data_IF_220982168257
#
_entry.id   IF_220982168257
#
_cell.length_a   1.000
_cell.length_b   1.000
_cell.length_c   1.000
_cell.angle_alpha   90.00
_cell.angle_beta   90.00
_cell.angle_gamma   90.00
#
_symmetry.space_group_name_H-M   'P 1'
#
loop_
_entity.id
_entity.type
_entity.pdbx_description
1 polymer ?
#
# COMPACT_ATOMS: atom_id res chain seq x y z
N UNK A 1 -3.03 17.11 3.74
CA UNK A 1 -3.63 17.81 3.45
C UNK A 1 -3.62 19.39 3.91
N UNK A 2 -3.04 19.45 5.20
CA UNK A 2 -3.18 20.91 5.98
C UNK A 2 -1.78 21.86 4.64
N UNK A 3 -0.54 21.05 4.62
CA UNK A 3 0.52 21.95 4.20
C UNK A 3 0.06 22.06 2.19
N UNK A 4 -0.72 20.87 2.25
CA UNK A 4 -1.07 21.57 0.44
C UNK A 4 -2.01 22.33 0.71
N UNK A 5 -3.23 22.77 0.96
CA UNK A 5 -4.13 23.48 1.68
C UNK A 5 -3.78 24.79 1.59
N UNK A 6 -2.48 24.89 3.04
CA UNK A 6 -1.89 26.08 3.88
C UNK A 6 -0.96 27.00 3.08
N UNK A 7 -0.13 26.05 2.21
CA UNK A 7 0.83 26.77 1.28
C UNK A 7 0.96 26.26 0.24
N UNK A 8 1.43 25.15 -0.20
CA UNK A 8 1.25 25.01 -1.54
C UNK A 8 0.32 25.26 -2.80
N UNK A 9 -0.98 24.82 -1.96
CA UNK A 9 -2.02 25.64 -3.49
C UNK A 9 -1.69 27.47 -3.76
N UNK A 10 -1.95 28.16 -2.43
CA UNK A 10 -1.99 29.38 -2.91
C UNK A 10 -1.10 29.99 -3.75
N UNK A 11 0.21 29.17 -3.43
CA UNK A 11 1.50 29.99 -4.17
C UNK A 11 1.95 29.38 -5.32
N UNK A 12 1.11 27.76 -5.60
CA UNK A 12 1.51 27.53 -7.02
C UNK A 12 0.04 28.24 -7.72
N UNK A 13 -1.13 28.72 -7.30
CA UNK A 13 -2.13 29.47 -7.75
C UNK A 13 -1.31 30.94 -8.55
N UNK A 14 -0.83 31.40 -7.27
CA UNK A 14 -0.26 32.81 -7.86
C UNK A 14 0.60 32.61 -8.77
N UNK A 15 1.29 31.35 -8.89
CA UNK A 15 2.57 31.26 -9.51
C UNK A 15 1.71 30.57 -11.26
N UNK A 16 0.76 30.37 -11.02
CA UNK A 16 -0.18 30.21 -12.29
C UNK A 16 -0.92 31.36 -12.94
N UNK A 17 -0.55 32.40 -12.37
CA UNK A 17 -1.46 33.82 -12.52
C UNK A 17 -2.77 33.61 -12.41
N UNK A 18 -3.60 32.86 -11.85
CA UNK A 18 -4.92 32.07 -11.11
C UNK A 18 -5.43 33.23 -9.62
N UNK A 19 -6.47 34.13 -9.91
CA UNK A 19 -7.24 34.37 -8.45
C UNK A 19 -7.96 33.62 -7.41
N UNK A 20 -7.83 33.98 -7.10
CA UNK A 20 -8.54 32.92 -5.30
C UNK A 20 -9.87 32.58 -5.86
N UNK A 21 -11.08 33.06 -6.79
CA UNK A 21 -12.11 33.24 -7.12
C UNK A 21 -12.26 32.49 -8.45
N UNK A 22 -10.60 31.95 -9.02
CA UNK A 22 -10.87 31.46 -10.34
C UNK A 22 -10.79 29.71 -10.15
N UNK A 23 -10.38 29.49 -9.21
CA UNK A 23 -10.25 27.91 -9.45
C UNK A 23 -10.25 27.75 -7.72
N UNK A 24 -10.84 26.13 -7.42
CA UNK A 24 -10.91 25.56 -6.03
C UNK A 24 -10.82 24.12 -6.08
N UNK A 25 -10.41 23.96 -5.09
CA UNK A 25 -9.87 22.40 -4.71
C UNK A 25 -10.33 22.11 -3.33
N UNK A 26 -11.50 20.27 -3.50
CA UNK A 26 -11.68 20.18 -2.41
C UNK A 26 -10.76 19.51 -1.77
N UNK A 27 -10.67 19.17 -0.14
CA UNK A 27 -9.70 18.17 0.42
C UNK A 27 -9.42 16.79 0.12
N UNK A 28 -10.92 15.79 -0.03
CA UNK A 28 -11.01 14.65 -0.78
C UNK A 28 -10.12 14.41 -2.36
N UNK A 29 -10.30 15.43 -3.06
CA UNK A 29 -9.48 15.77 -3.98
C UNK A 29 -8.32 15.93 -3.81
N UNK A 30 -7.89 16.72 -2.97
CA UNK A 30 -5.96 16.81 -2.87
C UNK A 30 -5.49 15.56 -2.19
N UNK A 31 -6.30 14.50 -1.29
CA UNK A 31 -6.45 13.70 -1.08
C UNK A 31 -6.01 12.44 -2.09
N UNK A 32 -6.40 12.94 -2.94
CA UNK A 32 -6.52 11.65 -3.68
C UNK A 32 -5.51 12.48 -4.82
N UNK A 33 -4.61 13.29 -5.05
CA UNK A 33 -3.51 14.20 -5.71
C UNK A 33 -2.19 13.41 -4.88
N UNK A 34 -2.61 13.62 -3.37
CA UNK A 34 -1.80 12.92 -2.66
C UNK A 34 -1.31 11.34 -2.47
N UNK A 35 -2.49 10.67 -2.43
CA UNK A 35 -2.10 9.40 -2.57
C UNK A 35 -2.09 8.63 -4.05
N UNK A 36 -2.56 9.55 -4.78
CA UNK A 36 -2.27 8.67 -6.03
C UNK A 36 -1.36 8.83 -7.17
N UNK A 37 -0.31 10.12 -7.29
CA UNK A 37 0.03 10.90 -7.72
C UNK A 37 0.81 11.03 -6.99
N UNK A 38 1.84 11.26 -5.49
CA UNK A 38 2.69 11.17 -5.11
C UNK A 38 3.27 10.15 -3.77
N UNK A 39 4.68 9.96 -3.93
CA UNK A 39 5.18 9.01 -2.88
C UNK A 39 6.67 9.58 -2.25
N UNK A 40 6.29 10.38 -1.54
CA UNK A 40 7.27 11.09 -1.47
C UNK A 40 7.31 11.78 0.22
N UNK A 41 8.67 11.35 1.13
CA UNK A 41 8.84 11.70 2.26
C UNK A 41 8.98 13.44 3.18
N UNK A 42 8.60 14.32 1.24
CA UNK A 42 8.69 15.59 1.60
C UNK A 42 7.20 15.86 0.86
N UNK A 43 7.28 17.26 0.47
CA UNK A 43 6.09 17.74 -0.15
C UNK A 43 6.75 18.55 -2.00
N UNK A 44 7.54 18.53 -2.47
CA UNK A 44 8.30 18.36 -3.64
C UNK A 44 7.76 17.91 -4.94
N UNK A 45 7.25 16.79 -5.15
CA UNK A 45 6.43 16.37 -6.10
C UNK A 45 4.86 16.70 -5.70
N UNK A 46 4.84 16.92 -4.46
CA UNK A 46 3.07 17.15 -4.77
C UNK A 46 3.12 18.88 -5.09
N UNK A 47 4.15 19.35 -4.62
CA UNK A 47 4.18 20.89 -5.22
C UNK A 47 4.26 20.84 -6.99
N UNK A 48 4.82 20.09 -7.21
CA UNK A 48 4.75 19.68 -8.75
C UNK A 48 3.92 19.24 -9.61
N UNK A 49 2.98 18.18 -8.83
CA UNK A 49 1.42 17.95 -9.46
C UNK A 49 0.39 19.10 -9.40
N UNK A 50 0.75 19.52 -8.28
CA UNK A 50 -0.37 20.78 -7.61
C UNK A 50 -0.14 22.25 -8.89
N UNK A 51 1.25 22.56 -9.30
CA UNK A 51 1.51 23.39 -10.22
C UNK A 51 1.47 22.85 -11.99
N UNK A 52 1.23 21.74 -11.49
CA UNK A 52 0.51 21.24 -13.38
C UNK A 52 -0.80 21.04 -13.40
N UNK A 53 -1.51 20.77 -12.91
CA UNK A 53 -3.20 20.86 -12.26
C UNK A 53 -3.71 22.46 -12.79
N UNK A 54 -2.60 23.06 -12.04
CA UNK A 54 -3.40 24.95 -12.10
C UNK A 54 -2.50 25.54 -13.38
N UNK A 55 -1.89 24.77 -13.97
CA UNK A 55 -1.42 25.75 -15.40
C UNK A 55 -2.14 24.97 -16.06
N UNK A 56 -2.36 23.85 -15.94
CA UNK A 56 -3.30 23.36 -17.07
C UNK A 56 -4.79 23.78 -17.34
N UNK A 57 -5.02 24.16 -16.15
CA UNK A 57 -6.26 24.87 -15.58
C UNK A 57 -5.86 26.26 -16.30
N UNK A 58 -5.23 27.30 -15.93
CA UNK A 58 -5.08 28.35 -16.43
C UNK A 58 -5.32 28.14 -17.91
N UNK A 59 -4.41 27.39 -18.56
CA UNK A 59 -4.42 27.41 -19.95
C UNK A 59 -6.08 27.40 -21.03
N UNK A 60 -6.68 26.40 -20.00
CA UNK A 60 -7.94 25.81 -20.40
C UNK A 60 -9.17 27.32 -20.16
N UNK A 61 -8.28 28.74 -19.33
CA UNK A 61 -9.26 29.06 -19.00
C UNK A 61 -8.86 30.10 -20.13
N UNK A 62 -7.56 30.60 -20.27
CA UNK A 62 -7.32 31.10 -21.38
C UNK A 62 -7.70 31.23 -22.59
N UNK A 63 -7.67 29.95 -23.19
CA UNK A 63 -8.01 28.93 -24.20
C UNK A 63 -9.63 29.24 -24.37
N UNK A 64 -10.18 29.68 -23.40
CA UNK A 64 -11.85 29.67 -23.17
C UNK A 64 -12.84 28.16 -23.32
N UNK A 65 -11.70 26.97 -22.80
CA UNK A 65 -12.54 25.67 -22.95
C UNK A 65 -12.81 25.75 -21.35
N UNK A 66 -12.57 26.09 -20.32
CA UNK A 66 -13.35 26.55 -19.09
C UNK A 66 -13.54 28.08 -18.59
N UNK A 67 -14.77 28.39 -17.93
CA UNK A 67 -15.11 29.62 -17.40
C UNK A 67 -15.09 29.57 -15.80
N UNK A 68 -14.12 30.31 -15.47
CA UNK A 68 -14.22 30.55 -14.20
C UNK A 68 -15.25 30.99 -13.30
N UNK A 69 -15.53 30.24 -12.00
CA UNK A 69 -14.86 29.62 -11.27
C UNK A 69 -15.02 28.08 -11.30
N UNK A 70 -13.52 27.86 -11.65
CA UNK A 70 -13.48 26.43 -11.87
C UNK A 70 -13.02 25.49 -10.30
N UNK A 71 -14.08 24.23 -10.32
CA UNK A 71 -13.94 23.38 -9.26
C UNK A 71 -13.13 22.52 -9.86
N UNK A 72 -12.38 22.20 -8.84
CA UNK A 72 -11.16 21.16 -9.75
C UNK A 72 -12.04 19.13 -9.37
N UNK A 73 -12.21 18.61 -10.01
CA UNK A 73 -12.92 17.11 -9.12
C UNK A 73 -11.79 16.58 -9.52
N UNK A 74 -11.87 15.47 -9.25
CA UNK A 74 -11.30 13.84 -9.52
C UNK A 74 -11.01 13.06 -10.97
N UNK A 75 -11.73 14.16 -12.10
CA UNK A 75 -11.49 13.59 -13.40
C UNK A 75 -11.04 15.04 -13.94
N UNK A 76 -10.90 16.12 -13.49
CA UNK A 76 -9.84 17.51 -13.76
C UNK A 76 -8.84 17.47 -13.71
N UNK A 77 -8.51 16.16 -11.98
CA UNK A 77 -7.16 15.98 -11.58
C UNK A 77 -6.31 14.86 -12.87
N UNK A 78 -7.41 13.87 -13.30
CA UNK A 78 -6.79 12.97 -13.73
C UNK A 78 -6.59 13.34 -15.09
N UNK A 79 -7.18 14.16 -15.85
CA UNK A 79 -7.12 14.75 -17.23
C UNK A 79 -5.78 15.68 -17.04
N UNK A 80 -5.60 16.54 -15.93
CA UNK A 80 -4.23 17.07 -15.60
C UNK A 80 -3.07 16.44 -15.59
N UNK A 81 -2.96 15.44 -14.48
CA UNK A 81 -2.39 14.96 -14.41
C UNK A 81 -2.08 13.28 -15.08
N UNK A 82 -3.06 12.42 -16.10
CA UNK A 82 -2.53 11.30 -16.71
C UNK A 82 -3.23 10.19 -15.75
N UNK A 83 -2.66 8.83 -16.07
CA UNK A 83 -3.47 8.05 -15.29
C UNK A 83 -2.30 8.21 -13.82
N UNK A 84 -2.95 7.43 -12.68
CA UNK A 84 -2.60 7.31 -11.83
C UNK A 84 -1.53 6.47 -11.65
N UNK A 85 -0.51 6.89 -10.62
CA UNK A 85 0.89 6.12 -10.56
C UNK A 85 1.19 5.48 -9.77
N UNK A 86 0.08 5.63 -8.19
CA UNK A 86 0.31 4.80 -7.07
C UNK A 86 -1.40 4.31 -6.67
N UNK A 87 -1.20 3.16 -6.96
CA UNK A 87 -2.68 2.13 -6.07
C UNK A 87 -2.57 1.51 -5.08
N UNK A 88 -3.49 1.54 -4.56
CA UNK A 88 -4.27 1.03 -3.05
C UNK A 88 -4.97 -0.55 -3.64
N UNK A 89 -4.26 -1.49 -3.83
CA UNK A 89 -4.20 -3.06 -4.24
C UNK A 89 -4.53 -3.63 -3.12
N UNK A 90 -4.98 -3.11 -1.83
CA UNK A 90 -5.18 -3.95 -0.36
C UNK A 90 -6.76 -5.18 -0.82
N UNK A 91 -7.57 -4.57 -1.38
CA UNK A 91 -8.74 -5.53 -1.25
C UNK A 91 -9.04 -6.80 -2.89
N UNK A 92 -8.18 -6.45 -3.57
CA UNK A 92 -8.30 -7.72 -4.45
C UNK A 92 -7.47 -8.74 -4.44
N UNK A 93 -5.89 -8.66 -3.71
CA UNK A 93 -4.89 -9.35 -2.99
C UNK A 93 -5.32 -10.58 -2.19
N UNK A 94 -5.87 -9.96 -0.90
CA UNK A 94 -6.67 -10.99 -0.10
C UNK A 94 -7.77 -11.71 -0.34
N UNK A 95 -8.24 -11.32 -1.89
CA UNK A 95 -9.47 -12.39 -2.17
C UNK A 95 -9.32 -13.90 -2.28
N UNK A 96 -7.92 -14.52 -1.88
CA UNK A 96 -7.74 -15.72 -1.98
C UNK A 96 -6.71 -16.33 -0.56
N UNK A 97 -6.91 -17.56 -0.54
CA UNK A 97 -6.28 -18.20 0.98
C UNK A 97 -4.73 -18.05 0.56
N UNK A 98 -4.15 -17.79 1.55
CA UNK A 98 -2.87 -17.28 1.83
C UNK A 98 -2.01 -15.90 1.25
N UNK A 99 -2.90 -15.23 1.54
CA UNK A 99 -2.85 -13.79 1.14
C UNK A 99 -2.78 -12.92 2.53
N UNK A 100 -1.82 -12.55 3.41
CA UNK A 100 -2.15 -11.89 4.31
C UNK A 100 -1.64 -10.26 4.56
N UNK A 101 -2.69 -9.11 4.87
CA UNK A 101 -1.67 -7.67 5.19
C UNK A 101 -1.26 -7.86 6.35
N UNK A 102 0.22 -6.93 6.13
CA UNK A 102 0.77 -6.84 7.17
C UNK A 102 0.77 -5.06 6.93
N UNK A 103 1.49 -4.79 7.90
CA UNK A 103 1.94 -3.37 8.01
C UNK A 103 3.13 -3.08 8.17
N UNK A 104 3.97 -1.74 7.51
CA UNK A 104 4.97 -1.58 7.19
C UNK A 104 5.82 -0.10 7.60
N UNK A 105 6.88 0.13 7.83
CA UNK A 105 6.81 1.93 8.31
C UNK A 105 8.09 2.11 7.60
N UNK A 106 8.16 3.02 6.68
CA UNK A 106 9.33 3.85 5.63
C UNK A 106 9.38 5.24 5.92
N UNK A 107 10.28 5.87 4.88
CA UNK A 107 10.69 7.52 5.30
C UNK A 107 9.36 8.37 4.98
N UNK A 108 8.20 7.82 3.66
CA UNK A 108 7.05 8.32 3.92
C UNK A 108 5.93 8.00 4.41
N UNK A 109 6.11 7.64 5.41
CA UNK A 109 4.97 6.83 6.22
C UNK A 109 4.64 5.41 6.16
N UNK A 110 3.66 5.57 6.51
CA UNK A 110 3.03 3.78 6.76
C UNK A 110 2.89 3.55 5.64
N UNK A 111 2.76 2.05 5.13
CA UNK A 111 2.40 1.33 3.99
C UNK A 111 1.99 0.21 4.42
N UNK A 112 1.46 -0.34 2.98
CA UNK A 112 1.12 -1.88 3.29
C UNK A 112 1.78 -3.28 2.86
N UNK A 113 2.01 -4.00 3.75
CA UNK A 113 3.03 -5.39 3.66
C UNK A 113 2.02 -6.06 3.42
N UNK A 114 2.17 -6.92 1.70
CA UNK A 114 1.42 -8.75 1.77
C UNK A 114 2.67 -9.09 1.89
N UNK A 115 1.90 -10.51 2.45
CA UNK A 115 2.15 -11.79 2.56
C UNK A 115 1.75 -12.68 1.90
N UNK A 116 2.54 -13.06 0.98
CA UNK A 116 1.90 -14.48 -0.25
C UNK A 116 2.70 -15.64 0.55
N UNK A 117 1.52 -16.98 0.80
CA UNK A 117 2.11 -18.41 0.85
C UNK A 117 1.19 -18.99 0.01
N UNK A 118 2.02 -19.61 -0.31
CA UNK A 118 1.91 -21.31 -1.27
C UNK A 118 2.57 -22.51 -0.64
N UNK A 119 1.81 -23.72 -1.08
CA UNK A 119 2.61 -24.86 -1.16
C UNK A 119 2.45 -25.90 -2.14
N UNK A 120 3.59 -26.52 -1.98
CA UNK A 120 3.80 -27.30 -3.17
C UNK A 120 4.21 -28.76 -3.10
N UNK A 121 4.06 -29.92 -3.76
CA UNK A 121 5.09 -30.91 -3.50
C UNK A 121 6.34 -30.58 -2.96
N UNK A 122 6.80 -31.79 -1.67
CA UNK A 122 8.05 -31.71 -1.39
C UNK A 122 8.12 -31.37 0.15
N UNK A 123 9.21 -30.90 0.63
CA UNK A 123 9.74 -30.36 2.14
C UNK A 123 10.43 -29.30 2.42
N UNK A 124 10.35 -28.36 3.27
CA UNK A 124 10.62 -27.50 3.85
C UNK A 124 10.08 -25.91 3.46
N UNK A 125 10.92 -24.84 4.08
CA UNK A 125 10.31 -23.58 3.53
C UNK A 125 11.42 -22.75 2.60
N UNK A 126 10.43 -21.87 1.67
CA UNK A 126 11.16 -21.12 0.67
C UNK A 126 10.85 -19.67 1.13
N UNK A 127 12.02 -18.74 1.25
CA UNK A 127 11.22 -17.19 1.42
C UNK A 127 12.31 -16.38 0.52
N UNK A 128 11.24 -15.82 0.07
CA UNK A 128 11.73 -14.78 -1.53
C UNK A 128 10.90 -13.30 -0.75
N UNK A 129 11.90 -12.24 -1.30
CA UNK A 129 11.30 -10.84 -0.98
C UNK A 129 12.26 -9.79 -0.79
N UNK A 130 13.80 -10.39 -0.57
CA UNK A 130 14.79 -9.40 -0.32
C UNK A 130 14.75 -9.45 1.76
N UNK A 131 14.16 -10.30 2.24
CA UNK A 131 14.37 -11.12 3.83
C UNK A 131 15.61 -10.48 4.16
N UNK A 132 15.44 -9.94 5.19
CA UNK A 132 16.80 -10.46 6.01
C UNK A 132 17.18 -11.12 7.22
N UNK A 133 18.08 -11.23 7.74
CA UNK A 133 17.82 -12.69 8.73
C UNK A 133 17.01 -12.34 10.07
N UNK A 134 16.44 -11.61 10.56
CA UNK A 134 15.51 -11.79 11.42
C UNK A 134 14.12 -11.98 10.83
N UNK A 135 14.01 -10.97 9.85
CA UNK A 135 12.43 -11.46 8.94
C UNK A 135 12.53 -13.40 8.73
N UNK A 136 13.67 -13.75 7.88
CA UNK A 136 13.66 -14.92 7.87
C UNK A 136 13.03 -16.11 9.11
N UNK A 137 13.89 -15.84 9.92
CA UNK A 137 13.73 -16.63 11.82
C UNK A 137 12.65 -16.22 11.95
N UNK A 138 11.42 -15.24 11.88
CA UNK A 138 10.52 -15.03 12.01
C UNK A 138 9.34 -15.32 11.36
N UNK A 139 9.88 -15.85 9.75
CA UNK A 139 8.86 -17.08 8.87
C UNK A 139 9.45 -18.17 9.61
N UNK A 140 9.99 -19.21 9.92
CA UNK A 140 10.64 -19.86 10.60
C UNK A 140 9.59 -19.86 11.70
N UNK A 141 9.76 -19.59 12.68
CA UNK A 141 8.84 -19.66 14.14
C UNK A 141 7.48 -19.14 13.65
N UNK A 142 7.05 -18.57 12.48
CA UNK A 142 5.52 -18.76 12.04
C UNK A 142 4.60 -19.63 11.55
N UNK A 143 5.63 -20.52 10.85
CA UNK A 143 5.50 -22.02 10.37
C UNK A 143 5.20 -23.14 11.36
N UNK A 144 6.65 -22.86 12.32
CA UNK A 144 6.58 -23.82 13.56
C UNK A 144 5.32 -23.60 14.34
N UNK A 145 4.60 -22.16 14.46
CA UNK A 145 3.65 -21.72 15.63
C UNK A 145 2.06 -22.03 14.86
N UNK A 146 2.19 -21.86 13.66
CA UNK A 146 0.70 -22.41 13.02
C UNK A 146 0.74 -24.41 12.78
N UNK A 147 1.66 -25.03 12.65
CA UNK A 147 1.49 -26.70 13.12
C UNK A 147 1.45 -26.48 14.48
N UNK A 148 2.37 -25.85 15.61
CA UNK A 148 1.38 -26.23 16.86
C UNK A 148 0.25 -25.99 17.18
N UNK A 149 -0.53 -25.43 16.63
CA UNK A 149 -1.68 -24.86 16.45
C UNK A 149 -2.55 -25.26 15.39
N UNK A 150 -2.36 -26.82 14.32
CA UNK A 150 -3.12 -27.35 13.71
C UNK A 150 -4.26 -27.68 13.91
N UNK A 151 -4.37 -28.53 14.76
CA UNK A 151 -6.07 -29.29 15.80
C UNK A 151 -6.64 -27.62 15.65
N UNK A 152 -6.43 -26.69 16.45
CA UNK A 152 -7.18 -25.32 16.88
C UNK A 152 -7.54 -24.53 15.17
N UNK A 153 -6.89 -25.27 14.40
CA UNK A 153 -6.84 -24.15 12.94
C UNK A 153 -7.73 -25.35 12.19
N UNK A 154 -8.42 -26.73 12.53
CA UNK A 154 -8.66 -27.62 11.91
C UNK A 154 -8.05 -27.98 10.57
N UNK A 155 -6.80 -28.11 10.79
CA UNK A 155 -5.85 -28.47 9.96
C UNK A 155 -5.25 -29.98 10.06
N UNK A 156 -4.97 -30.91 9.17
CA UNK A 156 -4.45 -31.64 9.34
C UNK A 156 -2.97 -31.98 9.52
N UNK A 157 -2.35 -32.82 10.12
CA UNK A 157 -0.48 -32.43 10.46
C UNK A 157 0.03 -33.06 9.04
N UNK A 158 -0.55 -33.90 8.29
CA UNK A 158 -0.62 -34.27 6.71
C UNK A 158 -0.13 -32.95 6.06
N UNK A 159 -1.23 -32.19 6.37
CA UNK A 159 -0.82 -30.65 4.75
C UNK A 159 0.16 -30.34 5.17
N UNK A 160 1.31 -30.09 6.30
CA UNK A 160 2.15 -29.91 6.52
C UNK A 160 3.57 -30.53 5.93
N UNK A 161 3.49 -31.66 5.48
CA UNK A 161 4.11 -32.20 4.94
C UNK A 161 4.67 -31.82 3.11
N UNK A 162 4.44 -30.72 3.20
CA UNK A 162 4.71 -30.02 1.75
C UNK A 162 6.03 -28.96 2.20
N UNK A 163 6.42 -28.43 0.91
CA UNK A 163 7.33 -27.05 1.04
C UNK A 163 6.36 -26.03 0.94
N UNK A 164 6.75 -25.09 1.83
CA UNK A 164 6.08 -23.80 1.76
C UNK A 164 6.78 -23.09 1.10
N UNK A 165 6.44 -21.72 0.39
CA UNK A 165 7.01 -20.71 -0.31
C UNK A 165 6.31 -19.52 0.52
N UNK A 166 6.76 -19.10 1.05
CA UNK A 166 6.44 -17.27 1.66
C UNK A 166 7.45 -16.70 0.83
N UNK A 167 6.57 -15.48 0.38
CA UNK A 167 7.00 -14.23 -0.60
C UNK A 167 6.64 -13.19 0.25
N UNK A 168 7.02 -12.32 -0.01
CA UNK A 168 6.86 -10.67 0.75
C UNK A 168 6.94 -9.67 -0.86
N UNK A 169 6.12 -9.35 -1.52
CA UNK A 169 6.50 -8.62 -2.41
C UNK A 169 7.24 -7.16 -2.47
N UNK A 170 7.27 -6.54 -3.55
CA UNK A 170 8.36 -5.10 -3.43
C UNK A 170 9.79 -5.47 -3.64
N UNK A 171 10.02 -6.37 -4.06
CA UNK A 171 11.31 -7.00 -4.08
C UNK A 171 12.79 -5.99 -4.14
N UNK A 172 12.39 -4.78 -5.30
CA UNK A 172 13.54 -3.71 -4.89
C UNK A 172 13.72 -3.08 -3.60
N UNK A 173 13.01 -3.39 -2.29
CA UNK A 173 13.16 -3.06 -0.54
C UNK A 173 13.81 -3.92 -0.07
N UNK A 174 14.70 -4.28 0.47
CA UNK A 174 15.07 -5.00 1.30
C UNK A 174 14.62 -4.66 2.77
N UNK A 175 13.70 -6.09 3.34
CA UNK A 175 12.93 -5.89 4.34
C UNK A 175 13.32 -6.36 5.33
N UNK A 176 13.11 -6.08 6.58
CA UNK A 176 13.89 -6.92 7.88
C UNK A 176 13.22 -6.56 9.03
N UNK A 177 13.12 -7.15 10.28
CA UNK A 177 12.49 -7.13 11.33
C UNK A 177 11.46 -8.13 11.78
N UNK A 178 10.67 -8.35 13.14
CA UNK A 178 10.19 -9.58 13.55
C UNK A 178 8.42 -9.16 13.18
N UNK A 179 8.30 -7.71 13.06
CA UNK A 179 7.10 -7.62 13.09
C UNK A 179 6.07 -8.04 12.10
N UNK A 180 6.80 -9.06 11.15
CA UNK A 180 6.11 -9.33 10.01
C UNK A 180 5.20 -10.96 10.64
N UNK A 181 6.20 -11.50 11.61
CA UNK A 181 5.70 -12.45 12.22
C UNK A 181 4.20 -12.81 12.32
N UNK A 182 3.42 -12.39 12.86
CA UNK A 182 1.86 -12.28 12.89
C UNK A 182 1.48 -12.65 11.05
N UNK A 183 1.63 -11.59 10.78
CA UNK A 183 1.29 -11.57 8.87
C UNK A 183 1.41 -13.20 8.22
N UNK A 184 2.70 -13.24 8.55
CA UNK A 184 3.14 -14.38 7.82
C UNK A 184 2.35 -16.04 8.77
N UNK A 185 2.18 -15.95 9.73
CA UNK A 185 1.62 -17.19 10.63
C UNK A 185 0.11 -16.71 9.98
N UNK A 186 -0.42 -15.73 9.55
CA UNK A 186 -1.73 -15.98 8.93
C UNK A 186 -1.83 -16.32 7.56
N UNK A 187 -0.82 -15.91 6.82
CA UNK A 187 -0.76 -16.32 5.85
C UNK A 187 -0.76 -17.50 5.62
N UNK A 188 0.23 -18.28 6.32
CA UNK A 188 0.12 -20.05 6.57
C UNK A 188 -0.89 -20.66 6.86
N UNK A 189 -1.99 -20.37 8.15
CA UNK A 189 -2.99 -20.71 8.60
C UNK A 189 -4.33 -20.08 7.57
N UNK A 190 -4.12 -19.06 6.88
CA UNK A 190 -4.65 -19.12 6.06
C UNK A 190 -5.14 -20.07 4.96
N UNK A 191 -4.00 -20.63 4.25
CA UNK A 191 -3.52 -21.43 3.06
C UNK A 191 -3.85 -22.45 3.55
N UNK A 192 -3.52 -22.86 4.66
CA UNK A 192 -4.15 -24.65 5.18
C UNK A 192 -5.52 -24.38 5.17
N UNK A 193 -5.94 -23.77 6.09
CA UNK A 193 -7.66 -23.14 6.55
C UNK A 193 -8.20 -23.39 5.33
N UNK A 194 -7.45 -22.97 4.23
CA UNK A 194 -8.45 -22.78 2.70
C UNK A 194 -9.22 -21.47 2.94
N UNK A 195 -9.04 -20.88 3.73
CA UNK A 195 -10.13 -19.28 4.14
C UNK A 195 -8.94 -18.17 3.54
N UNK A 196 -9.88 -17.46 3.34
CA UNK A 196 -9.34 -15.95 3.04
C UNK A 196 -8.98 -15.27 4.25
N UNK A 197 -8.11 -14.20 4.15
CA UNK A 197 -8.35 -13.15 5.19
C UNK A 197 -9.05 -11.79 4.84
N UNK A 198 -9.72 -11.60 6.12
CA UNK A 198 -10.53 -10.15 5.36
C UNK A 198 -9.39 -8.58 5.48
N UNK A 199 -9.39 -8.84 3.99
CA UNK A 199 -8.66 -7.25 3.60
C UNK A 199 -8.85 -6.04 4.42
N UNK A 200 -9.66 -5.88 5.13
CA UNK A 200 -9.78 -4.48 6.09
C UNK A 200 -8.99 -4.84 7.23
N UNK A 201 -8.65 -5.43 7.74
CA UNK A 201 -7.17 -6.29 8.79
C UNK A 201 -6.05 -6.19 8.35
N UNK A 202 -4.93 -5.17 8.79
CA UNK A 202 -4.17 -5.06 8.68
C UNK A 202 -3.31 -5.42 10.33
N UNK A 203 -2.48 -6.26 10.24
CA UNK A 203 -1.43 -6.34 11.58
C UNK A 203 -0.07 -6.17 11.50
N UNK A 204 0.48 -6.30 12.31
CA UNK A 204 1.95 -6.12 13.01
C UNK A 204 2.07 -7.01 14.46
N UNK A 205 3.12 -7.65 14.26
CA UNK A 205 3.46 -8.15 16.16
C UNK A 205 4.33 -9.02 15.53
N UNK A 206 5.77 -9.14 16.43
CA UNK A 206 6.45 -10.76 16.48
C UNK A 206 5.16 -11.58 17.41
N UNK A 207 5.82 -12.64 16.56
CA UNK A 207 5.25 -14.03 16.77
C UNK A 207 6.32 -15.18 17.97
N UNK A 208 6.40 -15.28 18.86
CA UNK A 208 6.83 -16.71 19.57
C UNK A 208 6.13 -18.06 19.56
N UNK A 209 6.76 -18.61 20.33
CA UNK A 209 6.14 -20.26 20.11
C UNK A 209 5.29 -20.54 21.28
N UNK A 210 4.97 -19.52 22.16
CA UNK A 210 4.35 -19.69 23.98
C UNK A 210 2.90 -19.42 23.44
#
# INVERSE_FOLDING_TARGET
VAIARGYLWPRQRERAGLQEEEVSIADDVLEIVISEYTREAGVRQLERELGSILRKTATKIVTKEAEPPVELDVDAVRDALGRQKFFREAAERTAVPGVATGLAVNATGGDVLFVEATAVPGEGLVLTGQLGDVMKESAQIALSAVRSQAERLGVEQEAFERKFHVHVPAGAIPKDGPSAGITMATALASLLAGRPVRHTVGMTGELTLQ
#
